data_IF_312688704523
#
_entry.id   IF_312688704523
#
_cell.length_a   1.000
_cell.length_b   1.000
_cell.length_c   1.000
_cell.angle_alpha   90.00
_cell.angle_beta   90.00
_cell.angle_gamma   90.00
#
_symmetry.space_group_name_H-M   'P 1'
#
loop_
_entity.id
_entity.type
_entity.pdbx_description
1 polymer ?
#
# COMPACT_ATOMS: atom_id res chain seq x y z
N UNK A 1 -11.94 24.53 39.91
CA UNK A 1 -10.68 24.40 38.91
C UNK A 1 -10.91 24.23 37.53
N UNK A 2 -11.28 25.14 36.43
CA UNK A 2 -11.27 24.91 35.19
C UNK A 2 -9.53 24.01 34.86
N UNK A 3 -9.71 22.77 34.50
CA UNK A 3 -8.07 22.28 34.34
C UNK A 3 -7.83 23.24 33.02
N UNK A 4 -6.32 23.54 32.78
CA UNK A 4 -5.88 24.15 31.89
C UNK A 4 -6.04 23.23 30.40
N UNK A 5 -6.62 24.10 29.26
CA UNK A 5 -7.09 23.81 28.08
C UNK A 5 -5.72 22.74 27.85
N UNK A 6 -5.12 21.93 27.49
CA UNK A 6 -3.99 21.61 26.84
C UNK A 6 -3.93 21.85 25.29
N UNK A 7 -3.23 22.80 25.66
CA UNK A 7 -2.90 23.82 24.39
C UNK A 7 -1.47 23.26 24.05
N UNK A 8 -0.75 23.58 22.70
CA UNK A 8 0.16 23.62 21.97
C UNK A 8 1.02 24.21 22.44
N UNK A 9 2.01 24.27 22.62
CA UNK A 9 3.37 25.13 23.29
C UNK A 9 4.73 25.13 22.44
N UNK A 10 5.11 25.94 21.65
CA UNK A 10 6.47 26.05 20.99
C UNK A 10 7.12 25.86 22.20
N UNK A 11 8.12 24.96 22.03
CA UNK A 11 8.90 24.57 23.34
C UNK A 11 10.44 25.39 23.15
N UNK A 12 10.64 25.18 21.73
CA UNK A 12 12.41 25.69 21.14
C UNK A 12 12.28 26.43 19.26
N UNK A 13 12.49 27.50 18.72
CA UNK A 13 12.68 27.55 17.92
C UNK A 13 14.22 27.80 17.18
N UNK A 14 14.26 27.06 16.17
CA UNK A 14 15.71 27.60 15.99
C UNK A 14 15.64 27.74 14.51
N UNK A 15 16.73 28.44 14.24
CA UNK A 15 16.29 28.99 13.01
C UNK A 15 17.45 28.26 12.05
N UNK A 16 16.93 27.29 11.31
CA UNK A 16 18.58 26.13 10.57
C UNK A 16 19.14 26.54 9.51
N UNK A 17 18.82 27.60 8.83
CA UNK A 17 18.99 28.50 7.68
C UNK A 17 18.76 29.93 7.57
N UNK A 18 19.14 31.26 7.35
CA UNK A 18 18.91 31.74 6.62
C UNK A 18 19.34 32.52 5.35
N UNK A 19 18.33 32.32 3.89
CA UNK A 19 19.48 32.98 2.70
C UNK A 19 19.22 34.45 2.57
N UNK A 20 20.25 34.85 2.69
CA UNK A 20 20.21 36.44 2.28
C UNK A 20 20.61 36.30 0.81
N UNK A 21 20.38 37.52 0.07
CA UNK A 21 20.06 37.01 -1.53
C UNK A 21 21.37 37.06 -1.79
N UNK A 22 22.11 37.69 -1.23
CA UNK A 22 23.78 38.16 -2.00
C UNK A 22 25.09 37.10 -1.47
N UNK A 23 24.54 35.58 -1.07
CA UNK A 23 25.70 34.65 -1.24
C UNK A 23 25.35 33.33 -2.47
N UNK A 24 24.48 34.01 -3.26
CA UNK A 24 24.13 32.63 -4.46
C UNK A 24 24.94 32.31 -5.27
N UNK A 25 25.76 33.45 -5.43
CA UNK A 25 26.61 33.64 -7.34
C UNK A 25 27.46 32.47 -7.36
N UNK A 26 28.77 32.36 -6.22
CA UNK A 26 30.02 31.59 -6.33
C UNK A 26 29.81 30.44 -6.22
N UNK A 27 29.23 29.81 -5.29
CA UNK A 27 29.03 28.64 -4.73
C UNK A 27 27.83 27.98 -5.32
N UNK A 28 26.95 28.65 -6.21
CA UNK A 28 25.77 28.45 -6.45
C UNK A 28 25.62 27.20 -7.72
N UNK A 29 27.14 27.48 -8.62
CA UNK A 29 26.78 25.91 -9.60
C UNK A 29 27.48 24.86 -9.39
N UNK A 30 28.25 24.70 -8.44
CA UNK A 30 28.55 23.63 -8.28
C UNK A 30 27.76 22.83 -7.47
N UNK A 31 27.06 23.08 -6.71
CA UNK A 31 25.85 22.75 -5.79
C UNK A 31 24.57 22.38 -6.53
N UNK A 32 24.35 23.59 -7.35
CA UNK A 32 23.15 23.50 -8.41
C UNK A 32 23.83 22.37 -9.67
N UNK A 33 24.50 22.13 -9.62
CA UNK A 33 24.72 21.15 -10.69
C UNK A 33 24.82 19.75 -9.76
N UNK A 34 25.30 19.76 -9.00
CA UNK A 34 25.46 18.56 -7.98
C UNK A 34 23.82 17.92 -7.54
N UNK A 35 22.89 19.15 -6.83
CA UNK A 35 21.53 18.61 -6.37
C UNK A 35 20.89 18.07 -7.86
N UNK A 36 20.91 18.88 -9.10
CA UNK A 36 20.48 18.16 -10.35
C UNK A 36 20.68 17.14 -10.90
N UNK A 37 21.82 16.76 -11.04
CA UNK A 37 22.64 15.43 -11.41
C UNK A 37 22.25 14.44 -10.48
N UNK A 38 21.60 14.57 -8.95
CA UNK A 38 21.24 14.07 -8.43
C UNK A 38 19.86 13.40 -8.19
N UNK A 39 19.25 14.61 -9.34
CA UNK A 39 18.02 14.23 -9.85
C UNK A 39 17.30 13.41 -10.95
N UNK A 40 18.19 13.63 -11.73
CA UNK A 40 18.37 12.86 -12.83
C UNK A 40 18.42 11.20 -12.42
N UNK A 41 19.72 11.00 -11.30
CA UNK A 41 19.76 9.66 -11.03
C UNK A 41 18.85 9.31 -10.28
N UNK A 42 17.87 10.30 -9.18
CA UNK A 42 17.28 9.45 -8.69
C UNK A 42 15.38 9.15 -9.83
N UNK A 43 15.48 9.81 -10.51
CA UNK A 43 14.61 10.00 -12.28
C UNK A 43 14.89 8.59 -12.55
N UNK A 44 16.17 7.96 -13.11
CA UNK A 44 16.48 6.94 -13.14
C UNK A 44 15.28 5.39 -12.31
N UNK A 45 15.96 6.16 -10.88
CA UNK A 45 16.07 5.09 -10.41
C UNK A 45 14.12 5.15 -9.88
N UNK A 46 13.50 6.12 -10.27
CA UNK A 46 12.28 6.00 -10.12
C UNK A 46 11.33 4.86 -11.79
N UNK A 47 11.84 5.18 -12.77
CA UNK A 47 11.13 4.81 -13.87
C UNK A 47 11.39 3.16 -13.89
N UNK A 48 12.71 2.33 -12.94
CA UNK A 48 13.25 1.27 -12.99
C UNK A 48 12.06 0.79 -11.97
N UNK A 49 11.53 1.78 -10.26
CA UNK A 49 10.71 1.23 -9.84
C UNK A 49 9.29 0.96 -10.63
N UNK A 50 9.02 1.97 -11.31
CA UNK A 50 7.87 1.40 -11.83
C UNK A 50 7.72 0.59 -12.86
N UNK A 51 8.85 -0.12 -12.95
CA UNK A 51 8.31 -1.17 -13.89
C UNK A 51 8.59 -2.30 -13.04
N UNK A 52 9.05 -2.59 -11.99
CA UNK A 52 8.98 -3.44 -10.93
C UNK A 52 7.39 -3.34 -10.26
N UNK A 53 6.77 -1.95 -9.95
CA UNK A 53 5.61 -2.54 -9.47
C UNK A 53 4.32 -2.51 -10.81
N UNK A 54 4.19 -2.15 -11.65
CA UNK A 54 3.32 -2.59 -13.20
C UNK A 54 3.90 -4.22 -12.71
N UNK A 55 4.65 -4.71 -13.12
CA UNK A 55 4.93 -6.20 -12.96
C UNK A 55 4.29 -6.93 -11.66
N UNK A 56 4.37 -6.49 -10.42
CA UNK A 56 3.51 -6.61 -9.54
C UNK A 56 2.05 -6.24 -9.65
N UNK A 57 1.56 -5.50 -9.65
CA UNK A 57 0.13 -5.38 -10.01
C UNK A 57 -0.18 -5.92 -11.28
N UNK A 58 0.41 -6.41 -12.63
CA UNK A 58 -0.17 -7.43 -12.98
C UNK A 58 0.03 -8.82 -13.03
N UNK A 59 0.88 -9.61 -11.78
CA UNK A 59 0.81 -10.41 -11.58
C UNK A 59 0.44 -10.85 -9.80
N UNK A 60 -0.44 -9.44 -9.66
CA UNK A 60 -1.06 -9.72 -8.24
C UNK A 60 -2.10 -10.75 -8.01
N UNK A 61 -1.81 -11.50 -6.69
CA UNK A 61 -2.60 -12.70 -6.99
C UNK A 61 -4.51 -12.80 -6.32
N UNK A 62 -5.19 -13.27 -7.52
CA UNK A 62 -6.58 -13.28 -7.50
C UNK A 62 -7.30 -14.07 -6.37
N UNK A 63 -6.78 -13.89 -5.03
CA UNK A 63 -7.20 -14.47 -3.73
C UNK A 63 -8.72 -14.38 -4.39
N UNK A 64 -9.72 -13.64 -4.40
CA UNK A 64 -11.36 -13.52 -5.10
C UNK A 64 -11.73 -14.57 -5.89
N UNK A 65 -11.65 -15.02 -7.08
CA UNK A 65 -11.34 -16.01 -7.69
C UNK A 65 -11.03 -16.86 -6.95
N UNK A 66 -10.04 -17.60 -6.61
CA UNK A 66 -9.70 -18.42 -5.96
C UNK A 66 -10.59 -18.93 -4.72
N UNK A 67 -11.10 -17.93 -3.81
CA UNK A 67 -12.06 -18.29 -2.81
C UNK A 67 -13.48 -18.62 -3.34
N UNK A 68 -13.89 -18.10 -4.41
CA UNK A 68 -15.05 -17.94 -5.29
C UNK A 68 -15.37 -19.54 -5.52
N UNK A 69 -14.24 -20.01 -6.00
CA UNK A 69 -14.45 -21.26 -6.57
C UNK A 69 -14.41 -22.75 -5.19
N UNK A 70 -13.41 -22.19 -4.55
CA UNK A 70 -13.72 -23.22 -3.34
C UNK A 70 -14.91 -23.56 -3.04
N UNK A 71 -14.86 -25.47 -2.39
CA UNK A 71 -16.81 -25.47 -2.70
C UNK A 71 -16.51 -24.88 -0.56
N UNK A 72 -17.72 -25.05 -0.54
CA UNK A 72 -18.70 -24.98 0.91
C UNK A 72 -18.60 -25.87 1.58
N UNK A 73 -17.93 -26.20 2.74
CA UNK A 73 -18.38 -27.73 2.80
C UNK A 73 -19.02 -27.65 4.76
N UNK A 74 -19.46 -28.26 4.83
CA UNK A 74 -20.03 -28.40 6.35
C UNK A 74 -18.76 -28.68 7.45
N UNK A 75 -19.11 -28.89 8.72
CA UNK A 75 -17.74 -29.00 9.54
C UNK A 75 -17.40 -30.76 9.28
N UNK A 76 -18.58 -31.31 9.24
CA UNK A 76 -18.95 -32.87 9.54
C UNK A 76 -17.78 -33.43 7.63
N UNK A 77 -18.11 -32.73 6.48
CA UNK A 77 -17.73 -32.90 5.24
C UNK A 77 -16.37 -32.80 5.06
N UNK A 78 -15.91 -31.42 6.05
CA UNK A 78 -14.41 -30.71 5.58
C UNK A 78 -13.36 -31.79 6.64
N UNK A 79 -14.51 -32.42 7.88
CA UNK A 79 -13.40 -33.26 8.89
C UNK A 79 -12.30 -34.26 7.92
N UNK A 80 -13.19 -34.77 7.03
CA UNK A 80 -12.71 -36.12 6.21
C UNK A 80 -11.91 -35.57 5.20
N UNK A 81 -11.79 -34.47 4.36
CA UNK A 81 -11.43 -33.65 3.34
C UNK A 81 -9.98 -33.26 3.47
N UNK A 82 -9.13 -32.97 2.84
CA UNK A 82 -7.85 -32.29 2.55
C UNK A 82 -7.66 -31.44 1.34
N UNK A 83 -6.89 -30.69 2.01
CA UNK A 83 -6.44 -29.31 0.56
C UNK A 83 -7.24 -28.02 1.03
N UNK A 84 -7.61 -27.09 0.21
CA UNK A 84 -7.69 -25.42 -0.12
C UNK A 84 -9.16 -26.01 0.23
N UNK A 85 -10.17 -25.57 1.40
CA UNK A 85 -11.81 -25.34 1.36
C UNK A 85 -12.25 -24.30 2.07
N UNK A 86 -13.05 -24.16 2.01
CA UNK A 86 -13.99 -22.85 2.84
C UNK A 86 -14.96 -24.09 3.80
N UNK A 87 -14.92 -23.87 5.06
CA UNK A 87 -15.76 -24.10 6.03
C UNK A 87 -16.37 -23.10 6.96
N UNK A 88 -18.11 -23.35 7.40
CA UNK A 88 -18.68 -22.74 7.97
C UNK A 88 -18.90 -23.30 9.27
N UNK A 89 -18.60 -22.51 10.19
CA UNK A 89 -19.31 -23.36 11.45
C UNK A 89 -19.42 -22.12 12.72
N UNK A 90 -20.35 -22.98 13.61
CA UNK A 90 -20.33 -22.23 15.31
C UNK A 90 -18.68 -22.68 15.81
N UNK A 91 -18.37 -21.34 16.34
CA UNK A 91 -17.11 -21.81 17.29
C UNK A 91 -17.34 -22.57 18.70
N UNK A 92 -16.56 -23.80 19.16
CA UNK A 92 -17.32 -24.88 20.27
C UNK A 92 -16.25 -24.64 21.24
N UNK A 93 -15.37 -23.72 20.70
CA UNK A 93 -14.28 -24.20 22.08
C UNK A 93 -14.63 -23.21 22.90
N UNK A 94 -13.92 -23.47 24.61
CA UNK A 94 -14.23 -22.00 25.64
C UNK A 94 -13.88 -20.76 25.05
N UNK A 95 -14.71 -20.07 25.27
CA UNK A 95 -14.77 -18.29 25.63
C UNK A 95 -13.39 -17.49 25.95
N UNK A 96 -12.63 -17.07 25.88
CA UNK A 96 -12.05 -16.08 26.49
C UNK A 96 -12.90 -14.71 27.02
N UNK A 97 -12.15 -14.10 28.27
CA UNK A 97 -12.86 -12.97 28.88
C UNK A 97 -12.37 -11.94 28.46
N UNK A 98 -13.16 -10.69 28.04
CA UNK A 98 -12.58 -9.36 27.45
C UNK A 98 -12.31 -8.64 28.77
N UNK A 99 -11.28 -7.93 28.40
CA UNK A 99 -10.66 -7.24 29.75
C UNK A 99 -12.34 -6.13 30.12
N UNK A 100 -11.44 -5.56 31.44
CA UNK A 100 -12.43 -4.47 32.01
C UNK A 100 -14.21 -5.18 32.05
N UNK A 101 -14.86 -5.93 31.45
CA UNK A 101 -15.95 -6.27 30.97
C UNK A 101 -16.23 -7.68 31.23
N UNK A 102 -15.57 -8.43 31.64
CA UNK A 102 -15.44 -10.16 31.66
C UNK A 102 -16.55 -10.56 30.93
N UNK A 103 -16.63 -9.66 29.68
CA UNK A 103 -17.81 -10.63 28.86
C UNK A 103 -17.19 -12.00 27.92
N UNK A 104 -18.04 -13.16 27.73
CA UNK A 104 -17.18 -13.94 26.83
C UNK A 104 -17.48 -13.80 26.00
N UNK A 105 -16.08 -14.26 24.66
CA UNK A 105 -15.61 -13.90 23.36
C UNK A 105 -14.85 -14.79 22.77
N UNK A 106 -14.91 -15.11 21.64
CA UNK A 106 -14.07 -15.37 20.77
C UNK A 106 -12.62 -14.78 20.63
N UNK A 107 -12.82 -13.61 20.16
CA UNK A 107 -11.98 -12.51 20.17
C UNK A 107 -12.26 -11.41 20.15
N UNK A 108 -11.15 -10.83 21.38
CA UNK A 108 -11.29 -9.03 20.95
C UNK A 108 -9.34 -8.37 20.82
N UNK A 109 -10.01 -7.30 20.34
CA UNK A 109 -8.78 -6.36 19.85
C UNK A 109 -9.20 -5.04 20.91
N UNK A 110 -8.32 -4.97 21.72
CA UNK A 110 -8.42 -3.76 22.87
C UNK A 110 -7.27 -2.38 22.81
N UNK A 111 -7.35 -1.49 22.23
CA UNK A 111 -7.02 -0.18 22.50
C UNK A 111 -7.16 0.37 23.38
N UNK A 112 -5.76 1.21 24.27
CA UNK A 112 -5.88 2.16 25.47
C UNK A 112 -4.99 3.55 24.66
N UNK A 113 -5.51 4.60 24.31
CA UNK A 113 -4.41 5.66 24.11
C UNK A 113 -4.94 6.47 25.11
N UNK A 114 -3.73 7.03 25.51
CA UNK A 114 -3.46 8.38 25.82
C UNK A 114 -3.20 9.78 25.60
N UNK A 115 -3.71 10.93 26.36
CA UNK A 115 -3.68 12.34 25.82
C UNK A 115 -1.96 12.47 26.47
N UNK A 116 -0.88 12.49 25.51
CA UNK A 116 0.30 12.97 26.12
C UNK A 116 0.78 14.00 25.35
N UNK A 117 1.59 15.35 26.13
CA UNK A 117 1.99 16.19 25.16
C UNK A 117 3.48 15.26 24.20
N UNK A 118 3.42 14.80 23.31
CA UNK A 118 4.47 14.45 22.37
C UNK A 118 5.09 16.05 21.47
N UNK A 119 6.54 15.60 21.90
CA UNK A 119 7.51 16.87 21.05
C UNK A 119 7.55 16.03 19.19
N UNK A 120 6.71 17.51 18.94
CA UNK A 120 7.33 16.78 16.95
C UNK A 120 7.99 18.61 16.71
N UNK A 121 8.91 17.62 16.09
CA UNK A 121 9.73 19.15 15.23
C UNK A 121 9.30 19.08 13.55
N UNK A 122 8.37 20.42 13.49
CA UNK A 122 7.95 21.30 12.63
C UNK A 122 9.10 22.09 11.61
N UNK A 123 9.34 21.51 10.91
CA UNK A 123 9.85 22.74 9.69
C UNK A 123 8.53 23.65 8.94
N UNK A 124 8.86 24.86 8.96
CA UNK A 124 7.91 26.02 8.51
C UNK A 124 8.83 27.16 7.58
N UNK A 125 9.03 26.91 5.94
CA UNK A 125 9.85 28.29 5.90
C UNK A 125 8.87 29.48 5.57
N UNK A 126 9.36 30.28 6.13
CA UNK A 126 9.18 31.62 6.48
C UNK A 126 9.56 32.56 5.14
N UNK A 127 8.88 33.55 4.95
CA UNK A 127 9.58 35.04 4.27
C UNK A 127 9.52 36.16 4.99
N UNK A 128 10.70 36.54 5.75
CA UNK A 128 10.78 37.85 6.27
C UNK A 128 11.79 38.69 6.08
N UNK A 129 10.93 40.26 5.89
CA UNK A 129 11.59 40.96 5.27
C UNK A 129 12.05 41.73 6.52
N UNK A 130 13.86 41.58 6.10
CA UNK A 130 15.03 42.80 7.05
C UNK A 130 15.88 43.82 6.29
N UNK A 131 15.53 44.69 6.58
CA UNK A 131 16.75 45.95 5.55
C UNK A 131 16.26 45.89 4.34
N UNK A 132 14.66 45.73 4.18
CA UNK A 132 13.70 46.04 2.49
C UNK A 132 14.44 44.52 1.86
N UNK A 133 15.10 43.84 2.21
CA UNK A 133 15.42 42.29 1.17
C UNK A 133 14.25 41.08 2.12
N UNK A 134 13.72 40.53 1.03
CA UNK A 134 12.87 39.40 1.70
C UNK A 134 14.25 38.24 1.78
N UNK A 135 13.83 37.79 3.12
CA UNK A 135 14.80 36.52 3.10
C UNK A 135 13.90 35.54 3.67
N UNK A 136 13.99 34.27 2.70
CA UNK A 136 13.85 33.16 3.28
C UNK A 136 14.60 32.22 4.81
N UNK A 137 14.07 31.83 5.63
CA UNK A 137 14.04 31.77 6.27
C UNK A 137 13.56 30.02 6.48
N UNK A 138 14.19 29.02 7.17
CA UNK A 138 13.71 28.22 7.79
C UNK A 138 13.85 27.88 8.78
N UNK A 139 13.00 27.74 9.51
CA UNK A 139 12.53 27.67 10.91
C UNK A 139 12.52 26.06 11.46
N UNK A 140 13.03 25.69 12.56
CA UNK A 140 12.51 24.22 12.73
C UNK A 140 11.87 24.37 14.17
N UNK A 141 10.66 24.08 14.59
CA UNK A 141 10.07 24.16 15.79
C UNK A 141 9.78 23.26 16.42
N UNK A 142 10.56 23.27 17.24
CA UNK A 142 10.14 21.91 18.75
C UNK A 142 8.57 22.33 19.07
N UNK A 143 7.36 21.65 18.62
CA UNK A 143 6.01 22.13 19.38
C UNK A 143 5.51 20.67 20.47
N UNK A 144 5.56 20.94 21.48
CA UNK A 144 4.80 20.37 22.18
C UNK A 144 3.25 20.30 21.97
N UNK A 145 2.86 19.08 21.16
CA UNK A 145 1.47 19.33 21.02
C UNK A 145 0.97 17.96 21.67
N UNK A 146 -0.71 17.82 22.13
CA UNK A 146 -1.38 16.64 22.44
C UNK A 146 -1.54 16.02 21.59
N UNK A 147 -1.02 14.66 21.57
CA UNK A 147 -1.57 13.42 20.74
C UNK A 147 -1.74 12.84 21.33
N UNK A 148 -2.94 11.51 20.99
CA UNK A 148 -3.52 10.16 21.37
C UNK A 148 -2.40 9.18 20.90
N UNK A 149 -1.49 8.70 21.74
CA UNK A 149 -0.44 7.77 22.26
C UNK A 149 -0.63 6.19 22.80
N UNK A 150 -1.13 5.30 21.29
CA UNK A 150 -1.10 3.79 22.05
C UNK A 150 -0.91 3.40 23.24
N UNK A 151 -1.01 2.96 24.09
CA UNK A 151 -0.17 2.94 25.35
C UNK A 151 -0.46 1.40 25.64
N UNK A 152 -1.63 0.49 24.81
CA UNK A 152 -2.11 -0.70 24.82
C UNK A 152 -2.58 -1.09 23.54
N UNK A 153 -2.18 -2.23 22.81
CA UNK A 153 -2.60 -2.63 21.77
C UNK A 153 -2.53 -3.76 21.55
N UNK A 154 -3.43 -5.08 22.26
CA UNK A 154 -3.63 -6.44 22.59
C UNK A 154 -4.30 -6.66 21.66
N UNK A 155 -4.25 -7.99 20.79
CA UNK A 155 -5.38 -9.12 20.13
C UNK A 155 -5.39 -10.26 20.65
N UNK A 156 -6.18 -10.74 20.58
CA UNK A 156 -6.29 -11.89 21.25
C UNK A 156 -7.32 -13.09 21.08
N UNK A 157 -7.11 -14.39 20.78
CA UNK A 157 -8.03 -14.75 20.51
C UNK A 157 -8.27 -16.17 21.32
N UNK A 158 -9.59 -16.93 21.78
CA UNK A 158 -9.80 -18.28 22.17
C UNK A 158 -9.19 -18.98 21.27
N UNK A 159 -8.88 -20.29 21.87
CA UNK A 159 -8.81 -21.56 20.93
C UNK A 159 -9.59 -21.58 20.22
N UNK A 160 -9.83 -21.82 18.84
CA UNK A 160 -10.75 -22.21 17.81
C UNK A 160 -11.09 -23.14 17.27
N UNK A 161 -12.66 -24.24 17.69
CA UNK A 161 -12.68 -25.58 17.15
C UNK A 161 -14.24 -25.46 16.82
N UNK A 162 -13.92 -25.40 15.36
CA UNK A 162 -15.67 -25.25 14.37
C UNK A 162 -16.24 -26.37 14.82
N UNK A 163 -17.55 -26.66 15.27
CA UNK A 163 -18.34 -27.78 15.00
C UNK A 163 -17.66 -29.04 15.99
N UNK A 164 -16.89 -28.33 16.91
CA UNK A 164 -15.93 -29.45 17.99
C UNK A 164 -15.10 -30.44 16.78
N UNK A 165 -14.99 -29.87 15.55
CA UNK A 165 -13.91 -31.45 15.54
C UNK A 165 -12.82 -30.98 14.42
N UNK A 166 -13.04 -29.47 13.88
CA UNK A 166 -11.92 -28.58 12.93
C UNK A 166 -11.27 -27.29 13.76
N UNK A 167 -10.17 -27.83 13.95
CA UNK A 167 -9.12 -26.82 15.03
C UNK A 167 -8.86 -25.72 13.90
N UNK A 168 -8.40 -24.83 14.38
CA UNK A 168 -7.84 -23.80 13.20
C UNK A 168 -6.85 -22.67 13.68
N UNK A 169 -6.17 -22.64 13.71
CA UNK A 169 -4.95 -21.44 14.31
C UNK A 169 -5.14 -20.34 13.47
N UNK A 170 -5.44 -19.15 14.07
CA UNK A 170 -5.94 -17.86 13.79
C UNK A 170 -4.74 -17.00 13.33
N UNK A 171 -3.63 -17.05 13.85
CA UNK A 171 -2.55 -16.55 14.14
C UNK A 171 -1.74 -15.92 12.91
N UNK A 172 -1.70 -16.91 11.97
CA UNK A 172 -1.61 -17.07 10.40
C UNK A 172 -2.54 -16.40 9.55
N UNK A 173 -3.96 -16.22 9.90
CA UNK A 173 -4.85 -15.84 9.27
C UNK A 173 -5.23 -14.79 8.87
N UNK A 174 -5.62 -13.95 7.86
CA UNK A 174 -5.84 -13.16 7.31
C UNK A 174 -7.52 -12.62 8.16
N UNK A 175 -7.56 -11.36 8.85
CA UNK A 175 -8.74 -11.26 9.51
C UNK A 175 -9.79 -10.25 8.83
N UNK A 176 -10.75 -10.85 8.32
CA UNK A 176 -12.12 -10.08 8.12
C UNK A 176 -12.76 -10.12 8.74
N UNK A 177 -12.77 -9.59 9.62
CA UNK A 177 -14.17 -9.75 11.08
C UNK A 177 -14.65 -8.27 10.83
N UNK A 178 -16.31 -8.00 11.18
CA UNK A 178 -17.03 -7.65 11.75
C UNK A 178 -17.26 -7.25 12.77
N UNK A 179 -16.29 -6.47 13.41
CA UNK A 179 -15.93 -6.94 15.10
C UNK A 179 -17.20 -5.73 15.82
N UNK A 180 -17.60 -6.19 16.55
CA UNK A 180 -18.58 -5.43 18.18
C UNK A 180 -18.10 -4.97 18.67
N UNK A 181 -17.87 -3.49 19.25
CA UNK A 181 -17.73 -2.92 19.98
C UNK A 181 -18.32 -3.51 21.16
N UNK A 182 -17.91 -3.57 22.45
CA UNK A 182 -18.45 -4.93 23.15
C UNK A 182 -18.19 -3.49 24.80
N UNK A 183 -16.98 -3.10 24.64
CA UNK A 183 -16.95 -2.13 25.46
C UNK A 183 -16.11 -0.20 24.96
N UNK A 184 -16.38 0.75 24.94
CA UNK A 184 -16.14 2.19 24.98
C UNK A 184 -16.06 3.35 26.15
N UNK A 185 -14.76 3.44 26.47
CA UNK A 185 -14.54 4.95 27.21
C UNK A 185 -14.16 6.03 26.18
N UNK A 186 -14.36 6.97 26.71
CA UNK A 186 -13.52 8.30 25.89
C UNK A 186 -13.68 9.09 27.41
N UNK A 187 -12.75 9.55 27.75
CA UNK A 187 -12.60 10.48 28.94
C UNK A 187 -11.46 11.86 28.38
N UNK A 188 -11.38 12.63 29.15
CA UNK A 188 -10.63 13.69 28.34
C UNK A 188 -9.21 13.52 28.29
N UNK A 189 -8.70 12.44 29.04
CA UNK A 189 -7.43 12.48 28.73
C UNK A 189 -6.98 10.60 27.99
N UNK A 190 -7.83 10.07 28.19
CA UNK A 190 -7.85 8.36 28.25
C UNK A 190 -9.22 7.91 27.35
N UNK A 191 -8.83 7.15 26.33
CA UNK A 191 -9.51 6.39 25.32
C UNK A 191 -9.49 4.95 25.08
N UNK A 192 -10.20 4.09 25.69
CA UNK A 192 -10.25 2.73 25.53
C UNK A 192 -11.34 2.19 24.77
N UNK A 193 -11.25 1.06 23.81
CA UNK A 193 -12.19 0.35 23.16
C UNK A 193 -11.49 -0.50 23.31
N UNK A 194 -12.74 -1.95 23.09
CA UNK A 194 -12.73 -3.15 22.98
C UNK A 194 -13.98 -3.65 21.98
N UNK A 195 -13.38 -3.98 21.08
CA UNK A 195 -13.96 -4.76 19.64
C UNK A 195 -13.56 -6.31 19.60
N UNK A 196 -14.99 -7.01 19.83
CA UNK A 196 -14.88 -7.99 19.91
C UNK A 196 -15.67 -8.79 18.77
N UNK A 197 -15.32 -10.62 18.63
CA UNK A 197 -16.38 -11.31 18.03
C UNK A 197 -17.05 -12.30 19.25
N UNK A 198 -18.71 -12.60 19.24
CA UNK A 198 -18.95 -13.45 20.15
C UNK A 198 -19.45 -14.47 20.22
N UNK A 199 -19.10 -15.32 21.08
CA UNK A 199 -19.56 -16.67 20.90
C UNK A 199 -20.00 -17.35 20.20
N UNK A 200 -21.87 -16.67 19.65
CA UNK A 200 -23.05 -16.94 19.07
C UNK A 200 -22.76 -16.77 17.57
N UNK A 201 -21.53 -15.82 16.96
CA UNK A 201 -21.11 -15.68 15.64
C UNK A 201 -20.43 -16.68 14.99
N UNK A 202 -21.26 -17.08 13.56
CA UNK A 202 -20.52 -18.10 13.13
C UNK A 202 -19.07 -17.61 12.34
N UNK A 203 -18.28 -18.56 11.85
CA UNK A 203 -17.35 -18.26 11.38
C UNK A 203 -17.15 -18.97 10.38
N UNK A 204 -16.54 -18.15 8.89
CA UNK A 204 -16.35 -18.66 7.45
C UNK A 204 -14.59 -18.88 7.62
N UNK A 205 -14.14 -20.11 7.48
CA UNK A 205 -12.58 -20.22 7.52
C UNK A 205 -12.20 -20.65 5.64
N UNK A 206 -11.03 -19.82 5.53
CA UNK A 206 -10.82 -20.52 3.81
C UNK A 206 -9.75 -21.20 4.15
N UNK A 207 -9.10 -22.20 3.90
CA UNK A 207 -7.51 -22.75 4.58
C UNK A 207 -7.78 -23.99 3.96
N UNK A 208 -6.25 -24.70 3.67
CA UNK A 208 -5.73 -26.12 3.92
C UNK A 208 -6.31 -26.46 5.10
N UNK A 209 -7.17 -27.75 4.51
CA UNK A 209 -7.30 -28.19 5.95
C UNK A 209 -6.47 -30.04 5.53
N UNK A 210 -5.82 -30.25 6.81
CA UNK A 210 -5.35 -31.51 6.78
C UNK A 210 -5.62 -31.96 8.67
N UNK A 211 -5.74 -33.37 8.29
CA UNK A 211 -6.23 -33.76 9.37
C UNK A 211 -7.11 -33.13 10.89
N UNK A 212 -8.53 -32.99 10.24
CA UNK A 212 -9.35 -31.89 10.89
C UNK A 212 -8.44 -30.97 11.79
N UNK A 213 -7.47 -29.79 11.01
CA UNK A 213 -7.02 -28.79 12.06
C UNK A 213 -6.58 -27.98 9.98
N UNK A 214 -6.66 -26.54 10.36
CA UNK A 214 -6.76 -25.47 9.09
C UNK A 214 -5.85 -24.47 9.90
N UNK A 215 -4.71 -24.54 9.65
CA UNK A 215 -3.30 -23.90 10.16
C UNK A 215 -2.54 -23.12 8.68
N UNK A 216 -3.21 -22.67 7.36
CA UNK A 216 -2.38 -21.91 6.65
C UNK A 216 -3.21 -22.41 5.41
N UNK A 217 -2.67 -22.27 3.97
CA UNK A 217 -3.17 -22.25 2.62
C UNK A 217 -2.92 -20.44 2.23
N UNK A 218 -2.96 -20.71 0.93
CA UNK A 218 -2.79 -19.52 0.26
C UNK A 218 -4.23 -19.53 -0.80
N UNK A 219 -5.18 -18.68 -0.99
CA UNK A 219 -5.43 -17.56 0.83
C UNK A 219 -5.80 -18.75 1.96
N UNK A 220 -5.10 -17.98 3.46
CA UNK A 220 -5.76 -18.30 4.83
C UNK A 220 -6.83 -17.23 5.07
N UNK A 221 -7.88 -17.17 5.10
CA UNK A 221 -8.76 -16.41 5.69
C UNK A 221 -9.77 -16.75 7.02
N UNK A 222 -10.12 -15.82 7.76
CA UNK A 222 -11.04 -16.03 9.03
C UNK A 222 -11.93 -14.72 8.48
N UNK A 223 -13.02 -15.26 8.59
CA UNK A 223 -14.42 -14.05 8.87
C UNK A 223 -15.67 -14.15 9.37
N UNK A 224 -16.47 -13.31 10.04
CA UNK A 224 -17.82 -13.91 10.13
C UNK A 224 -18.62 -13.49 9.28
N UNK A 225 -17.95 -13.05 7.86
CA UNK A 225 -18.91 -12.48 6.78
C UNK A 225 -19.50 -13.70 6.27
N UNK A 226 -21.00 -13.49 5.86
CA UNK A 226 -21.44 -14.87 4.58
C UNK A 226 -20.03 -14.92 3.79
N UNK A 227 -20.71 -16.10 2.96
CA UNK A 227 -19.43 -16.23 1.89
C UNK A 227 -19.35 -15.59 0.43
N UNK A 228 -21.11 -14.55 0.41
CA UNK A 228 -20.66 -13.87 -0.31
C UNK A 228 -20.46 -12.39 -0.37
N UNK A 229 -20.26 -12.24 0.92
CA UNK A 229 -19.87 -10.99 1.33
C UNK A 229 -18.56 -10.68 1.33
N UNK A 230 -17.84 -11.94 1.76
CA UNK A 230 -16.56 -12.36 1.52
C UNK A 230 -15.78 -12.57 0.86
N UNK A 231 -16.36 -12.90 -0.81
CA UNK A 231 -16.13 -12.79 -2.01
C UNK A 231 -16.10 -11.53 -2.43
N UNK A 232 -16.95 -10.63 -2.13
CA UNK A 232 -17.25 -9.44 -2.75
C UNK A 232 -16.41 -8.49 -1.30
N UNK A 233 -16.23 -8.37 -0.12
CA UNK A 233 -14.81 -7.69 -0.05
C UNK A 233 -13.21 -7.94 -0.69
N UNK A 234 -12.67 -9.21 -0.97
CA UNK A 234 -11.91 -9.79 -1.17
C UNK A 234 -11.35 -9.18 -3.02
N UNK A 235 -12.76 -8.88 -3.87
CA UNK A 235 -12.88 -8.30 -5.26
C UNK A 235 -12.35 -6.78 -4.71
N UNK A 236 -13.20 -6.24 -4.04
CA UNK A 236 -12.94 -5.06 -3.48
C UNK A 236 -11.63 -4.48 -3.06
N UNK A 237 -11.19 -5.27 -1.92
CA UNK A 237 -9.57 -5.02 -1.57
C UNK A 237 -9.07 -5.36 -2.91
N UNK A 238 -9.05 -5.97 -3.70
CA UNK A 238 -8.24 -6.36 -4.64
C UNK A 238 -8.21 -4.91 -5.60
N UNK A 239 -9.80 -5.06 -6.08
CA UNK A 239 -9.20 -3.88 -6.91
C UNK A 239 -9.01 -2.67 -6.84
N UNK A 240 -8.81 -2.01 -5.46
CA UNK A 240 -8.14 -1.06 -4.67
C UNK A 240 -6.87 -1.17 -4.60
N UNK A 241 -6.59 -2.01 -4.53
CA UNK A 241 -4.53 -2.76 -4.49
C UNK A 241 -4.57 -2.15 -5.86
N UNK A 242 -5.05 -2.77 -6.48
CA UNK A 242 -4.38 -2.79 -8.12
C UNK A 242 -4.41 -0.79 -8.99
N UNK A 243 -5.60 -0.32 -8.39
CA UNK A 243 -5.83 0.62 -8.66
C UNK A 243 -4.70 1.40 -7.96
N UNK A 244 -4.74 1.36 -6.88
CA UNK A 244 -3.15 2.03 -6.30
C UNK A 244 -1.54 1.74 -6.68
N UNK A 245 -1.63 0.36 -7.33
CA UNK A 245 -0.50 0.05 -7.91
C UNK A 245 -0.27 0.76 -9.46
N UNK A 246 -1.37 1.01 -9.65
CA UNK A 246 -1.40 1.91 -11.52
C UNK A 246 -1.39 3.10 -11.07
N UNK A 247 -1.72 3.84 -10.00
CA UNK A 247 -1.18 5.37 -9.42
C UNK A 247 -0.14 5.59 -9.40
N UNK A 248 0.61 4.85 -8.60
CA UNK A 248 1.74 4.43 -8.16
C UNK A 248 2.63 4.40 -9.40
N UNK A 249 2.54 3.40 -10.19
CA UNK A 249 3.40 3.24 -11.23
C UNK A 249 3.72 4.67 -12.03
N UNK A 250 2.47 4.92 -12.32
CA UNK A 250 2.04 6.48 -13.40
C UNK A 250 2.75 7.56 -12.64
N UNK A 251 2.91 7.61 -11.38
CA UNK A 251 4.04 8.74 -10.81
C UNK A 251 4.70 8.16 -10.77
N UNK A 252 5.22 7.25 -10.25
CA UNK A 252 6.74 6.91 -10.68
C UNK A 252 7.73 7.07 -11.83
N UNK A 253 6.55 6.91 -12.67
CA UNK A 253 7.17 6.67 -14.21
C UNK A 253 7.28 7.84 -14.48
N UNK A 254 6.22 8.45 -14.75
CA UNK A 254 5.55 10.34 -14.86
C UNK A 254 6.81 11.12 -14.15
N UNK A 255 7.09 11.16 -12.73
CA UNK A 255 7.44 12.28 -11.96
C UNK A 255 9.33 11.62 -12.66
N UNK A 256 9.14 10.39 -12.39
CA UNK A 256 11.25 9.84 -13.07
C UNK A 256 11.40 10.24 -14.36
N UNK A 257 10.45 10.31 -15.24
CA UNK A 257 11.06 11.01 -16.32
C UNK A 257 11.03 12.82 -16.47
N UNK A 258 10.14 12.94 -15.49
CA UNK A 258 9.99 14.68 -15.67
C UNK A 258 11.12 14.94 -14.97
N UNK A 259 11.89 14.44 -13.74
CA UNK A 259 13.38 14.70 -13.34
C UNK A 259 14.34 14.36 -14.21
N UNK A 260 14.63 13.32 -15.26
CA UNK A 260 15.27 13.13 -16.19
C UNK A 260 15.52 14.48 -17.24
N UNK A 261 14.13 15.25 -17.21
CA UNK A 261 13.99 16.42 -17.86
C UNK A 261 14.50 17.61 -17.35
N UNK A 262 14.68 17.75 -16.09
CA UNK A 262 15.05 18.13 -15.22
C UNK A 262 16.03 19.34 -15.40
N UNK A 263 17.41 18.52 -16.55
CA UNK A 263 18.48 19.71 -16.90
C UNK A 263 17.71 20.42 -18.43
N UNK A 264 17.20 20.23 -19.11
CA UNK A 264 16.37 20.45 -20.49
C UNK A 264 15.50 21.94 -19.88
N UNK A 265 14.59 22.12 -18.74
CA UNK A 265 14.04 23.03 -18.34
C UNK A 265 14.97 24.29 -17.79
N UNK A 266 16.26 23.99 -17.65
CA UNK A 266 17.31 25.12 -17.25
C UNK A 266 17.03 25.97 -18.91
N UNK A 267 17.15 25.47 -19.88
CA UNK A 267 16.67 26.84 -21.16
C UNK A 267 15.58 27.02 -21.11
N UNK A 268 14.45 26.80 -20.32
CA UNK A 268 13.20 27.30 -20.56
C UNK A 268 12.92 28.10 -19.57
N UNK A 269 13.55 28.21 -18.32
CA UNK A 269 13.52 28.97 -17.20
C UNK A 269 14.41 30.61 -17.81
N UNK A 270 15.28 30.08 -18.80
CA UNK A 270 15.56 31.32 -19.26
C UNK A 270 14.88 33.06 -19.73
N UNK A 271 13.38 32.28 -20.08
CA UNK A 271 12.37 33.26 -19.94
C UNK A 271 11.73 33.66 -19.13
N UNK A 272 11.24 34.36 -18.65
CA UNK A 272 10.47 34.69 -16.87
C UNK A 272 9.55 34.33 -16.53
N UNK A 273 8.47 34.12 -18.42
CA UNK A 273 7.17 33.95 -17.53
C UNK A 273 6.78 32.79 -17.97
N UNK A 274 7.70 31.69 -19.19
CA UNK A 274 7.66 30.94 -19.75
C UNK A 274 7.67 29.88 -19.02
N UNK A 275 8.50 30.11 -17.80
CA UNK A 275 9.72 29.09 -16.52
C UNK A 275 8.54 28.70 -16.43
N UNK A 276 7.75 29.01 -15.04
CA UNK A 276 6.98 28.34 -14.29
C UNK A 276 5.24 27.71 -15.07
N UNK A 277 4.93 27.85 -16.17
CA UNK A 277 3.89 27.41 -17.15
C UNK A 277 4.57 26.46 -17.79
N UNK A 278 5.52 26.56 -18.35
CA UNK A 278 6.57 25.35 -18.97
C UNK A 278 6.79 24.10 -18.54
N UNK A 279 6.99 24.83 -16.92
CA UNK A 279 7.54 23.81 -16.15
C UNK A 279 6.23 22.60 -15.72
N UNK A 280 5.00 23.01 -15.38
CA UNK A 280 3.82 22.67 -15.34
C UNK A 280 3.34 21.80 -16.05
N UNK A 281 3.28 22.35 -17.76
CA UNK A 281 3.16 21.67 -18.73
C UNK A 281 4.04 20.43 -19.53
N UNK A 282 5.22 20.61 -18.89
CA UNK A 282 5.91 19.37 -19.02
C UNK A 282 5.40 18.55 -18.39
N UNK A 283 5.23 18.72 -16.82
CA UNK A 283 4.72 17.74 -16.02
C UNK A 283 3.46 16.93 -16.56
N UNK A 284 2.34 17.67 -16.71
CA UNK A 284 1.19 17.26 -17.56
C UNK A 284 1.53 16.09 -19.04
N UNK A 285 2.52 16.22 -19.53
CA UNK A 285 3.07 16.02 -20.57
C UNK A 285 3.93 14.70 -20.40
N UNK A 286 4.53 14.60 -19.04
CA UNK A 286 5.06 13.51 -18.66
C UNK A 286 4.02 12.18 -17.72
N UNK A 287 3.10 13.00 -17.02
CA UNK A 287 2.31 12.21 -16.56
C UNK A 287 1.12 11.61 -18.05
N UNK A 288 1.10 12.28 -19.03
CA UNK A 288 0.25 11.51 -19.44
C UNK A 288 0.94 10.38 -21.01
N UNK A 289 2.16 10.64 -20.76
CA UNK A 289 2.92 9.74 -21.50
C UNK A 289 3.22 8.23 -20.02
N UNK A 290 3.11 8.73 -19.06
CA UNK A 290 3.76 8.02 -17.97
C UNK A 290 2.25 7.13 -17.67
N UNK A 291 0.64 7.71 -18.52
CA UNK A 291 -0.56 7.17 -18.46
C UNK A 291 -0.25 5.81 -19.80
N UNK A 292 -0.11 5.96 -20.71
CA UNK A 292 0.00 5.35 -21.97
C UNK A 292 1.33 4.14 -21.52
N UNK A 293 2.20 5.07 -20.62
CA UNK A 293 3.53 3.50 -20.59
C UNK A 293 2.67 2.57 -20.05
N UNK A 294 1.68 2.88 -18.63
CA UNK A 294 1.09 1.72 -17.55
C UNK A 294 0.42 1.17 -18.41
N UNK A 295 -1.16 1.80 -19.37
CA UNK A 295 -1.38 0.85 -20.05
C UNK A 295 -0.35 -0.12 -20.95
N UNK A 296 0.07 0.13 -21.67
CA UNK A 296 0.63 -0.44 -22.84
C UNK A 296 1.68 -1.46 -21.80
N UNK A 297 2.55 -1.38 -21.00
CA UNK A 297 3.22 -1.86 -20.08
C UNK A 297 2.51 -3.52 -19.57
N UNK A 298 1.18 -2.96 -18.67
CA UNK A 298 -0.06 -3.79 -17.97
C UNK A 298 -0.23 -4.86 -19.03
N UNK A 299 -0.60 -4.12 -20.43
CA UNK A 299 -1.10 -5.15 -21.55
C UNK A 299 -0.17 -6.68 -22.43
N UNK A 300 1.64 -5.72 -22.11
CA UNK A 300 2.75 -6.40 -22.29
C UNK A 300 2.89 -7.43 -21.42
N UNK A 301 2.53 -7.32 -20.69
CA UNK A 301 3.38 -7.90 -19.25
C UNK A 301 2.30 -9.30 -19.39
N UNK A 302 0.81 -8.46 -19.44
CA UNK A 302 -0.42 -9.94 -19.11
C UNK A 302 -0.46 -10.61 -20.57
N UNK A 303 -0.12 -10.57 -21.43
CA UNK A 303 -0.05 -10.86 -22.59
C UNK A 303 1.51 -11.56 -23.60
N UNK A 304 2.11 -11.36 -22.55
CA UNK A 304 3.69 -11.35 -22.93
C UNK A 304 3.79 -12.88 -24.00
N UNK A 305 2.89 -14.12 -23.69
CA UNK A 305 2.84 -15.07 -24.27
C UNK A 305 2.00 -15.34 -25.92
N UNK A 306 1.21 -13.92 -26.11
CA UNK A 306 0.83 -13.53 -27.82
C UNK A 306 1.75 -13.03 -28.59
N UNK A 307 2.44 -12.64 -28.02
CA UNK A 307 4.39 -11.66 -28.87
C UNK A 307 5.19 -13.31 -29.15
N UNK A 308 5.15 -14.60 -28.28
CA UNK A 308 5.87 -15.67 -28.56
C UNK A 308 5.01 -16.43 -29.56
N UNK A 309 3.93 -16.23 -29.36
CA UNK A 309 3.29 -17.11 -30.72
C UNK A 309 3.37 -16.39 -32.00
N UNK A 310 3.35 -15.17 -31.88
CA UNK A 310 3.34 -14.48 -32.75
C UNK A 310 4.66 -14.81 -34.00
N UNK A 311 6.09 -14.22 -32.83
CA UNK A 311 7.31 -14.95 -33.44
C UNK A 311 7.53 -15.82 -34.11
N UNK A 312 6.91 -17.24 -33.00
CA UNK A 312 6.74 -18.63 -33.52
C UNK A 312 6.24 -18.66 -35.07
N UNK A 313 5.12 -18.14 -35.57
CA UNK A 313 4.47 -17.98 -36.69
C UNK A 313 5.64 -17.41 -37.36
N UNK A 314 5.74 -15.72 -37.29
CA UNK A 314 6.93 -15.50 -38.45
C UNK A 314 8.23 -16.07 -38.60
N UNK A 315 9.04 -16.68 -37.57
CA UNK A 315 9.66 -17.68 -37.67
C UNK A 315 9.71 -19.10 -38.50
N UNK A 316 8.32 -19.70 -38.47
CA UNK A 316 7.61 -20.66 -39.32
C UNK A 316 7.36 -20.09 -40.67
N UNK A 317 7.20 -18.85 -41.02
CA UNK A 317 6.53 -18.21 -42.20
C UNK A 317 7.95 -18.18 -42.84
N UNK A 318 8.74 -17.71 -42.19
CA UNK A 318 10.12 -17.61 -42.87
C UNK A 318 10.78 -18.91 -43.31
N UNK A 319 10.73 -20.09 -42.45
CA UNK A 319 11.52 -20.92 -42.49
C UNK A 319 10.93 -22.03 -43.63
N UNK A 320 9.61 -21.85 -44.26
CA UNK A 320 8.71 -22.14 -45.06
C UNK A 320 8.84 -21.53 -45.96
N UNK A 321 9.21 -20.42 -46.46
CA UNK A 321 9.61 -19.44 -47.59
C UNK A 321 11.15 -19.58 -47.83
N UNK A 322 11.87 -20.42 -46.77
CA UNK A 322 13.46 -20.51 -47.14
C UNK A 322 13.55 -22.06 -48.29
N UNK A 323 12.04 -22.86 -47.70
CA UNK A 323 11.97 -24.42 -48.51
C UNK A 323 11.83 -24.41 -49.53
N UNK A 324 10.87 -22.89 -50.04
CA UNK A 324 10.61 -23.08 -51.43
C UNK A 324 11.37 -22.19 -52.43
N UNK A 325 12.50 -21.64 -52.30
CA UNK A 325 13.50 -21.07 -52.73
C UNK A 325 14.06 -22.43 -54.04
N UNK A 326 13.91 -22.54 -54.96
CA UNK A 326 14.77 -23.76 -55.59
C UNK A 326 15.93 -23.48 -55.87
N UNK A 327 16.82 -24.59 -55.90
CA UNK A 327 18.30 -24.81 -55.55
C UNK A 327 18.33 -24.05 -56.57
N UNK A 328 19.57 -23.55 -56.05
CA UNK A 328 20.10 -22.29 -57.07
C UNK A 328 20.91 -22.63 -57.97
N UNK A 329 20.80 -22.95 -59.34
CA UNK A 329 21.81 -24.12 -60.23
C UNK A 329 22.86 -23.88 -59.86
N UNK A 330 23.83 -24.53 -59.56
CA UNK A 330 25.23 -24.77 -59.52
C UNK A 330 26.03 -24.62 -61.24
N UNK A 331 26.23 -23.15 -60.88
CA UNK A 331 27.17 -22.72 -62.35
C UNK A 331 28.32 -23.50 -62.54
N UNK A 332 28.22 -24.65 -63.38
CA UNK A 332 29.56 -25.51 -64.38
C UNK A 332 29.83 -24.77 -65.13
#
# INVERSE_FOLDING_TARGET
MKERVISEKVVSEKVLGSSSGISRFGRGVKSQISSRLSGVLIGFIFIIASFVVVWYSVNFDKSASLVADLPLLSVEQAATSSGLIKVSGQVSSAPIKAPKENKDVIYYHFTREELEMVKSTETETQVVTRDGQDIEQTIEREVEKPEWVSKIDEAKWAAIVLGQKIAVAPEKAKKLLDLKTVYSLNEEKAREKIEALLPADQLLVVGDIANSNISGGDPFIITNKSNQDLVAALVSSEKTTWWILKIATLLLFGLGLYMLLGPALLILDAIPILGKIGQIGLLIVCLLIGLIFTVLSSLIIAYWYIILILLAAIAGYLIYLKKQQPAKPANS
#
